data_IF_695285247985
#
_entry.id   IF_695285247985
#
_cell.length_a   1.000
_cell.length_b   1.000
_cell.length_c   1.000
_cell.angle_alpha   90.00
_cell.angle_beta   90.00
_cell.angle_gamma   90.00
#
_symmetry.space_group_name_H-M   'P 1'
#
loop_
_entity.id
_entity.type
_entity.pdbx_description
1 polymer ?
#
# COMPACT_ATOMS: atom_id res chain seq x y z
N UNK A 1 -88.05 21.19 13.74
CA UNK A 1 -87.54 20.98 12.74
C UNK A 1 -86.47 22.08 12.41
N UNK A 2 -85.09 22.50 12.66
CA UNK A 2 -84.19 23.70 12.62
C UNK A 2 -83.97 23.59 11.27
N UNK A 3 -84.68 23.66 10.25
CA UNK A 3 -84.22 23.48 8.66
C UNK A 3 -82.77 24.65 8.23
N UNK A 4 -82.65 25.86 9.09
CA UNK A 4 -81.38 26.74 9.34
C UNK A 4 -80.11 26.06 9.47
N UNK A 5 -79.90 25.29 10.42
CA UNK A 5 -78.86 25.01 11.23
C UNK A 5 -78.55 24.02 10.26
N UNK A 6 -78.65 23.53 9.09
CA UNK A 6 -78.24 22.44 8.37
C UNK A 6 -77.04 23.36 7.09
N UNK A 7 -77.77 24.36 6.18
CA UNK A 7 -76.93 25.62 5.83
C UNK A 7 -75.72 26.28 6.37
N UNK A 8 -75.73 26.56 7.42
CA UNK A 8 -74.86 27.11 9.02
C UNK A 8 -73.51 26.10 8.36
N UNK A 9 -74.27 24.99 9.31
CA UNK A 9 -73.20 24.15 9.56
C UNK A 9 -72.23 23.97 7.76
N UNK A 10 -73.01 23.63 7.20
CA UNK A 10 -72.51 23.43 5.69
C UNK A 10 -71.44 24.42 5.65
N UNK A 11 -72.11 25.95 5.61
CA UNK A 11 -71.21 26.63 5.31
C UNK A 11 -69.53 27.40 6.09
N UNK A 12 -69.89 26.69 7.39
CA UNK A 12 -68.78 26.58 8.95
C UNK A 12 -67.66 25.37 8.13
N UNK A 13 -68.21 24.70 7.53
CA UNK A 13 -67.41 23.68 7.50
C UNK A 13 -66.61 24.03 5.84
N UNK A 14 -67.00 24.79 5.03
CA UNK A 14 -66.58 25.12 3.64
C UNK A 14 -65.58 26.30 4.01
N UNK A 15 -65.81 27.31 4.81
CA UNK A 15 -65.32 28.04 5.64
C UNK A 15 -63.91 27.70 5.87
N UNK A 16 -63.85 27.09 7.03
CA UNK A 16 -62.97 26.04 7.29
C UNK A 16 -62.08 25.71 6.44
N UNK A 17 -62.41 24.78 5.55
CA UNK A 17 -61.91 23.96 4.33
C UNK A 17 -60.71 25.18 3.47
N UNK A 18 -61.68 26.09 3.27
CA UNK A 18 -61.02 27.14 2.90
C UNK A 18 -59.96 27.95 3.30
N UNK A 19 -60.47 28.17 4.86
CA UNK A 19 -59.19 29.03 5.48
C UNK A 19 -57.78 27.55 5.40
N UNK A 20 -58.47 26.14 5.59
CA UNK A 20 -56.91 25.33 5.82
C UNK A 20 -55.76 25.50 4.20
N UNK A 21 -56.56 25.92 3.11
CA UNK A 21 -56.14 25.53 1.82
C UNK A 21 -55.24 27.19 1.67
N UNK A 22 -55.83 28.12 2.26
CA UNK A 22 -55.17 29.21 2.34
C UNK A 22 -54.18 29.14 3.84
N UNK A 23 -53.93 28.61 4.49
CA UNK A 23 -52.72 28.43 4.65
C UNK A 23 -51.85 27.30 4.91
N UNK A 24 -52.11 26.42 3.58
CA UNK A 24 -51.44 25.28 3.32
C UNK A 24 -49.51 25.93 2.67
N UNK A 25 -48.45 26.18 3.46
CA UNK A 25 -47.84 26.74 3.19
C UNK A 25 -47.01 25.68 1.91
N UNK A 26 -46.42 25.59 0.61
CA UNK A 26 -45.61 25.30 -0.19
C UNK A 26 -44.29 24.72 0.52
N UNK A 27 -44.55 23.53 0.36
CA UNK A 27 -43.02 22.67 0.23
C UNK A 27 -41.90 23.19 -0.18
N UNK A 28 -41.23 23.61 0.82
CA UNK A 28 -39.57 23.99 0.53
C UNK A 28 -38.90 23.42 -0.38
N UNK A 29 -38.53 23.62 -1.32
CA UNK A 29 -37.58 22.56 -2.67
C UNK A 29 -36.48 23.14 -1.85
N UNK A 30 -35.78 22.49 -0.89
CA UNK A 30 -34.44 22.51 -0.54
C UNK A 30 -33.68 22.16 -1.55
N UNK A 31 -33.09 22.34 -2.50
CA UNK A 31 -31.44 22.10 -3.56
C UNK A 31 -30.11 22.00 -2.44
N UNK A 32 -30.63 21.53 -1.48
CA UNK A 32 -29.37 21.21 -0.37
C UNK A 32 -28.89 20.01 -1.31
N UNK A 33 -28.03 19.72 -1.93
CA UNK A 33 -27.26 18.85 -2.61
C UNK A 33 -25.98 19.42 -3.44
N UNK A 34 -24.91 19.87 -2.10
CA UNK A 34 -23.64 19.94 -2.51
C UNK A 34 -22.96 18.70 -3.37
N UNK A 35 -22.72 18.67 -4.34
CA UNK A 35 -21.69 17.61 -5.11
C UNK A 35 -20.63 17.27 -4.58
N UNK A 36 -21.10 16.25 -3.42
CA UNK A 36 -19.51 15.57 -3.22
C UNK A 36 -18.68 15.22 -3.60
N UNK A 37 -17.43 15.80 -3.98
CA UNK A 37 -16.57 15.92 -5.24
C UNK A 37 -16.23 14.77 -4.81
N UNK A 38 -15.89 13.67 -6.50
CA UNK A 38 -16.13 12.77 -6.35
C UNK A 38 -14.27 12.05 -5.52
N UNK A 39 -14.76 11.20 -4.60
CA UNK A 39 -13.91 10.20 -4.43
C UNK A 39 -12.38 10.41 -3.79
N UNK A 40 -12.42 9.61 -2.34
CA UNK A 40 -11.09 9.67 -1.63
C UNK A 40 -10.29 9.39 -3.14
N UNK A 41 -9.20 9.92 -2.95
CA UNK A 41 -8.29 9.57 -4.02
C UNK A 41 -7.23 8.71 -3.29
N UNK A 42 -7.74 7.32 -2.68
CA UNK A 42 -6.87 6.63 -2.21
C UNK A 42 -5.84 6.71 -3.04
N UNK A 43 -4.73 7.15 -2.95
CA UNK A 43 -3.24 7.19 -3.32
C UNK A 43 -2.82 5.97 -2.54
N UNK A 44 -3.24 4.94 -3.25
CA UNK A 44 -3.19 3.67 -3.07
C UNK A 44 -1.49 3.78 -3.38
N UNK A 45 -0.56 3.54 -2.28
CA UNK A 45 0.95 3.49 -2.23
C UNK A 45 0.88 2.24 -3.38
N UNK A 46 1.77 2.90 -4.63
CA UNK A 46 1.44 2.19 -5.84
C UNK A 46 1.94 0.26 -5.69
N UNK A 47 1.01 -0.70 -5.59
CA UNK A 47 1.61 -2.28 -4.82
C UNK A 47 2.76 -2.29 -5.52
N UNK A 48 4.21 -1.89 -5.29
CA UNK A 48 5.16 -2.62 -5.89
C UNK A 48 4.90 -3.80 -6.40
N UNK A 49 5.77 -4.10 -7.65
CA UNK A 49 5.51 -5.61 -7.78
C UNK A 49 6.41 -6.53 -6.45
N UNK A 50 5.88 -7.48 -6.03
CA UNK A 50 5.98 -8.17 -4.35
C UNK A 50 6.94 -9.48 -5.34
N UNK A 51 7.46 -9.59 -4.43
CA UNK A 51 8.22 -11.21 -4.36
C UNK A 51 7.24 -12.29 -3.52
N UNK A 52 7.07 -13.46 -3.91
CA UNK A 52 6.68 -14.80 -3.20
C UNK A 52 7.74 -15.78 -3.11
N UNK A 53 8.18 -16.74 -1.86
CA UNK A 53 9.28 -17.13 -1.70
C UNK A 53 8.70 -18.40 -1.94
N UNK A 54 9.14 -19.25 -3.21
CA UNK A 54 9.25 -20.85 -4.14
C UNK A 54 9.93 -21.38 -3.59
N UNK A 55 10.33 -21.33 -2.41
CA UNK A 55 11.25 -22.54 -1.91
C UNK A 55 10.93 -23.20 -0.73
N UNK A 56 11.22 -24.30 -0.41
CA UNK A 56 10.65 -25.04 0.35
C UNK A 56 11.45 -24.77 1.82
N UNK A 57 12.10 -24.08 1.83
CA UNK A 57 12.65 -23.85 3.59
C UNK A 57 12.96 -22.38 3.53
N UNK A 58 13.19 -22.13 4.55
CA UNK A 58 13.55 -20.65 4.73
C UNK A 58 14.49 -20.13 3.81
N UNK A 59 14.52 -18.87 3.49
CA UNK A 59 15.91 -18.17 2.68
C UNK A 59 16.03 -17.22 4.11
N UNK A 60 17.74 -16.44 3.63
CA UNK A 60 17.81 -15.31 4.22
C UNK A 60 18.08 -14.24 3.41
N UNK A 61 17.72 -12.92 4.30
CA UNK A 61 17.88 -11.85 3.89
C UNK A 61 19.07 -11.82 4.14
N UNK A 62 19.91 -10.55 3.24
CA UNK A 62 20.63 -10.27 3.15
C UNK A 62 21.17 -8.77 3.54
N UNK A 63 21.85 -8.27 3.95
CA UNK A 63 22.31 -6.32 3.74
C UNK A 63 23.10 -5.62 2.70
N UNK A 64 23.10 -7.19 1.42
CA UNK A 64 23.30 -7.09 0.21
C UNK A 64 23.22 -7.62 -1.06
N UNK A 65 23.71 -7.51 -2.28
CA UNK A 65 23.57 -8.84 -3.01
C UNK A 65 24.81 -9.80 -3.42
N UNK A 66 25.05 -10.19 -2.00
CA UNK A 66 26.25 -11.20 -2.14
C UNK A 66 26.53 -12.04 -0.98
N UNK A 67 26.52 -13.21 -1.14
CA UNK A 67 26.40 -14.26 0.01
C UNK A 67 27.81 -14.48 0.63
N UNK A 68 28.87 -13.48 -0.01
CA UNK A 68 30.45 -13.60 1.01
C UNK A 68 30.80 -12.07 1.46
N UNK A 69 29.74 -11.16 0.95
CA UNK A 69 30.58 -9.61 1.29
C UNK A 69 29.31 -9.09 2.04
N UNK A 70 28.42 -9.88 2.37
CA UNK A 70 27.25 -9.44 3.14
C UNK A 70 26.41 -10.17 4.23
N UNK A 71 26.47 -9.92 5.24
CA UNK A 71 26.02 -10.98 6.27
C UNK A 71 24.23 -10.88 6.06
N UNK A 72 23.44 -12.04 6.44
CA UNK A 72 22.37 -12.59 6.90
C UNK A 72 21.71 -11.14 8.27
N UNK A 73 20.73 -10.34 7.21
CA UNK A 73 20.04 -9.62 8.25
C UNK A 73 18.56 -10.33 9.00
N UNK A 74 18.67 -11.34 8.27
CA UNK A 74 16.86 -11.24 8.42
C UNK A 74 16.86 -12.69 8.09
N UNK A 75 15.47 -13.33 7.74
CA UNK A 75 15.14 -14.54 7.13
C UNK A 75 13.22 -14.49 6.68
N UNK A 76 13.08 -14.50 5.43
CA UNK A 76 11.44 -14.83 5.02
C UNK A 76 11.61 -16.61 4.72
N UNK A 77 9.96 -16.88 5.10
CA UNK A 77 9.54 -18.49 5.16
C UNK A 77 8.91 -18.73 3.84
N UNK A 78 8.74 -19.79 3.52
CA UNK A 78 8.39 -20.87 2.28
C UNK A 78 6.78 -19.73 2.44
N UNK A 79 6.61 -19.60 0.76
CA UNK A 79 5.09 -18.61 0.69
C UNK A 79 4.89 -17.64 1.29
N UNK A 80 6.19 -16.73 1.97
CA UNK A 80 5.89 -15.14 2.20
C UNK A 80 6.20 -14.30 1.33
N UNK A 81 5.66 -13.27 1.22
CA UNK A 81 5.41 -11.96 0.27
C UNK A 81 5.97 -10.86 0.77
N UNK A 82 7.34 -10.31 0.11
CA UNK A 82 7.71 -8.97 0.21
C UNK A 82 7.45 -7.94 -0.71
N UNK A 83 7.75 -6.50 -0.68
CA UNK A 83 7.77 -5.79 -1.59
C UNK A 83 9.04 -5.77 -2.51
N UNK A 84 8.71 -5.99 -3.34
CA UNK A 84 10.21 -5.75 -4.57
C UNK A 84 10.21 -4.27 -4.76
N UNK A 85 11.81 -4.04 -4.39
CA UNK A 85 12.04 -2.62 -5.06
C UNK A 85 13.08 -2.50 -6.29
N UNK A 86 13.51 -3.29 -6.08
CA UNK A 86 14.95 -3.49 -7.47
C UNK A 86 15.65 -4.80 -7.49
N UNK A 87 16.42 -5.24 -8.48
CA UNK A 87 17.26 -6.26 -9.15
C UNK A 87 18.72 -5.66 -9.02
N UNK A 88 19.31 -6.64 -8.61
CA UNK A 88 21.37 -6.06 -8.88
C UNK A 88 21.09 -5.89 -10.34
N UNK A 89 22.44 -5.42 -10.81
CA UNK A 89 22.76 -5.90 -12.06
C UNK A 89 22.77 -6.48 -12.83
N UNK A 90 23.24 -7.31 -12.09
CA UNK A 90 23.56 -9.29 -12.23
C UNK A 90 22.15 -9.98 -12.39
N UNK A 91 21.23 -9.47 -11.64
CA UNK A 91 20.08 -10.47 -11.81
C UNK A 91 19.52 -11.33 -11.11
N UNK A 92 20.54 -11.84 -10.52
CA UNK A 92 20.87 -12.78 -9.22
C UNK A 92 20.25 -12.54 -7.81
N UNK A 93 20.03 -11.61 -7.88
CA UNK A 93 19.83 -10.76 -6.11
C UNK A 93 18.36 -9.47 -6.89
N UNK A 94 17.26 -9.73 -5.78
CA UNK A 94 16.33 -8.77 -5.73
C UNK A 94 16.44 -8.00 -4.39
N UNK A 95 16.18 -7.05 -4.43
CA UNK A 95 16.13 -6.16 -3.64
C UNK A 95 14.72 -6.35 -3.21
N UNK A 96 14.07 -6.49 -1.86
CA UNK A 96 13.15 -5.90 -1.26
C UNK A 96 12.75 -5.36 -0.02
N UNK A 97 11.85 -4.77 0.36
CA UNK A 97 11.50 -4.02 1.47
C UNK A 97 11.34 -5.16 2.86
N UNK A 98 12.52 -4.26 3.46
CA UNK A 98 12.43 -5.20 5.11
C UNK A 98 11.93 -4.41 6.03
N UNK A 99 11.85 -4.45 6.50
CA UNK A 99 11.38 -2.92 7.96
C UNK A 99 11.93 -3.75 9.01
N UNK A 100 13.28 -2.59 9.80
CA UNK A 100 13.45 -3.10 11.12
C UNK A 100 14.98 -3.54 10.88
N UNK A 101 15.49 -2.80 10.20
CA UNK A 101 16.77 -3.03 9.47
C UNK A 101 17.25 -1.76 8.83
N UNK A 102 19.12 -1.42 9.29
CA UNK A 102 19.22 -0.22 8.60
C UNK A 102 19.02 -0.18 6.56
N UNK A 103 18.27 1.16 6.80
CA UNK A 103 17.75 1.00 5.38
C UNK A 103 16.74 0.80 4.78
N UNK A 104 16.01 -0.09 5.60
CA UNK A 104 14.71 -0.79 5.57
C UNK A 104 14.72 -1.84 4.24
N UNK A 105 16.03 -2.02 3.72
CA UNK A 105 15.89 -3.07 3.02
C UNK A 105 16.66 -4.01 3.33
N UNK A 106 16.63 -5.30 2.02
CA UNK A 106 17.23 -6.65 2.10
C UNK A 106 17.50 -7.17 0.57
N UNK A 107 18.37 -7.66 0.60
CA UNK A 107 18.30 -8.68 -0.49
C UNK A 107 18.32 -10.14 -0.66
N UNK A 108 17.58 -10.50 -0.95
CA UNK A 108 17.43 -11.87 -1.49
C UNK A 108 17.87 -12.80 -2.85
N UNK A 109 18.15 -13.90 -2.59
CA UNK A 109 18.89 -14.85 -4.08
C UNK A 109 17.24 -14.97 -5.08
N UNK A 110 17.41 -14.29 -5.94
CA UNK A 110 16.36 -14.38 -7.21
C UNK A 110 15.61 -15.30 -7.49
N UNK A 111 16.57 -16.88 -8.13
CA UNK A 111 16.20 -18.42 -7.97
C UNK A 111 14.76 -18.65 -6.97
N UNK A 112 15.13 -18.30 -5.65
CA UNK A 112 14.20 -18.68 -4.51
C UNK A 112 12.65 -18.27 -4.49
N UNK A 113 13.00 -16.85 -5.17
CA UNK A 113 11.98 -16.16 -5.52
C UNK A 113 11.10 -15.73 -6.83
N UNK A 114 9.22 -15.73 -6.69
CA UNK A 114 8.67 -15.42 -7.71
C UNK A 114 8.48 -14.26 -7.98
N UNK A 115 8.31 -13.77 -8.82
CA UNK A 115 7.93 -12.32 -9.57
C UNK A 115 6.54 -12.37 -9.96
N UNK A 116 5.10 -11.43 -10.15
CA UNK A 116 4.29 -11.74 -10.49
C UNK A 116 4.68 -11.16 -12.13
N UNK A 117 3.68 -11.95 -12.84
CA UNK A 117 4.06 -11.95 -14.19
C UNK A 117 3.93 -10.58 -14.58
N UNK A 118 5.04 -9.98 -15.40
CA UNK A 118 4.61 -7.89 -16.10
C UNK A 118 4.99 -7.54 -14.71
N UNK A 119 6.08 -7.64 -14.00
CA UNK A 119 6.27 -6.90 -12.95
C UNK A 119 8.02 -6.57 -13.61
N UNK A 120 8.08 -5.14 -13.86
CA UNK A 120 9.66 -4.95 -14.32
C UNK A 120 10.08 -4.42 -13.08
N UNK A 121 11.14 -4.50 -12.50
CA UNK A 121 12.05 -3.88 -11.77
C UNK A 121 12.59 -3.02 -11.82
N UNK A 122 13.17 -1.97 -11.35
CA UNK A 122 14.39 -1.13 -11.49
C UNK A 122 15.70 -1.94 -11.00
N UNK A 123 16.58 -1.89 -12.30
CA UNK A 123 18.19 -2.35 -11.83
C UNK A 123 18.82 -1.18 -10.76
N UNK A 124 18.47 -1.42 -9.97
CA UNK A 124 19.38 -0.92 -8.43
C UNK A 124 21.00 -0.79 -8.43
N UNK A 125 21.85 0.02 -8.51
CA UNK A 125 22.76 0.41 -8.43
C UNK A 125 23.58 -0.19 -6.97
N UNK A 126 24.34 -1.19 -6.67
CA UNK A 126 24.51 -1.05 -5.51
C UNK A 126 25.27 -0.23 -4.58
N UNK A 127 25.02 -0.29 -3.38
CA UNK A 127 25.96 1.00 -2.37
C UNK A 127 27.12 0.20 -2.50
N UNK A 128 28.03 1.12 -2.51
CA UNK A 128 29.51 0.29 -2.62
C UNK A 128 30.33 -0.49 -1.65
N UNK A 129 30.70 -1.65 -1.92
CA UNK A 129 31.01 -2.97 -0.51
C UNK A 129 31.64 -2.35 0.59
N UNK A 130 31.63 -2.77 1.75
CA UNK A 130 32.75 -1.98 2.76
C UNK A 130 34.17 -2.51 2.06
N UNK A 131 34.88 -2.25 2.35
CA UNK A 131 36.93 -2.24 1.62
C UNK A 131 36.59 -3.25 2.74
N UNK A 132 37.67 -4.53 2.47
CA UNK A 132 38.11 -5.36 3.40
C UNK A 132 39.33 -4.66 4.26
N UNK A 133 39.45 -5.12 5.51
CA UNK A 133 40.11 -4.40 6.26
C UNK A 133 41.93 -5.73 5.83
N UNK A 134 42.63 -4.69 4.79
CA UNK A 134 43.98 -5.15 4.97
C UNK A 134 44.56 -6.63 4.89
N UNK A 135 44.72 -7.41 3.91
CA UNK A 135 46.09 -8.42 4.17
C UNK A 135 46.54 -8.29 5.32
N UNK A 136 47.03 -8.96 5.96
CA UNK A 136 48.55 -8.77 6.61
C UNK A 136 49.22 -9.35 5.96
N UNK A 137 50.37 -8.33 5.59
CA UNK A 137 51.81 -8.61 4.92
C UNK A 137 52.62 -9.43 5.50
N UNK A 138 52.52 -10.85 5.32
CA UNK A 138 53.64 -11.91 6.06
C UNK A 138 54.83 -11.61 5.00
N UNK A 139 55.72 -10.89 5.72
CA UNK A 139 57.06 -11.00 5.53
C UNK A 139 57.58 -11.83 5.83
N UNK A 140 58.09 -12.54 4.67
CA UNK A 140 59.23 -14.15 4.85
C UNK A 140 60.46 -13.29 5.08
N UNK A 141 60.99 -13.66 5.61
CA UNK A 141 62.68 -14.14 5.68
C UNK A 141 62.65 -14.82 4.88
N UNK A 142 63.25 -15.31 3.67
CA UNK A 142 63.87 -15.98 2.99
C UNK A 142 65.21 -16.30 3.20
N UNK A 143 65.66 -17.67 3.65
CA UNK A 143 67.32 -17.86 3.93
C UNK A 143 68.18 -17.19 3.17
N UNK A 144 69.34 -17.00 3.88
CA UNK A 144 70.73 -16.48 2.79
C UNK A 144 71.39 -16.57 4.18
N UNK A 145 72.93 -17.47 3.75
CA UNK A 145 73.89 -17.65 4.44
C UNK A 145 74.03 -18.09 5.64
#
# INVERSE_FOLDING_TARGET
>A
MRPFLRPVIFSLVLAGLLALLLNAQAPVKVAAQQPTGSIPTVTGTVSGPYITVIYDGQINVRSGPSTFSYPAIGVLLPQEMAPALGRSPGGEWIMIRYTGVPGNVGWVYGPYVKLPIGASLPVVEVPPTPTPATTATLDPPLVAA
#
